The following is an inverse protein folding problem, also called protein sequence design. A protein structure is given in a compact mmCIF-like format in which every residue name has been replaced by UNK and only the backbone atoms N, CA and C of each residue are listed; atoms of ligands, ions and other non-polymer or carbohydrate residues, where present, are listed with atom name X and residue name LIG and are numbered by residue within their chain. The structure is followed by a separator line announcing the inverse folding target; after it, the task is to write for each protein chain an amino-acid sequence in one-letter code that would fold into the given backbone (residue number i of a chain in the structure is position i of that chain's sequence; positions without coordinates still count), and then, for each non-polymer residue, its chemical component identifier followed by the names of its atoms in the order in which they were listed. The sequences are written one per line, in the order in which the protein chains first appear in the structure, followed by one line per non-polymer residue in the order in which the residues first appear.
data_IF_465875155001
#
_entry.id   IF_465875155001
#
_cell.length_a   1.000
_cell.length_b   1.000
_cell.length_c   1.000
_cell.angle_alpha   90.00
_cell.angle_beta   90.00
_cell.angle_gamma   90.00
#
_symmetry.space_group_name_H-M   'P 1'
#
loop_
_entity.id
_entity.type
_entity.pdbx_description
1 polymer ?
#
# COMPACT_ATOMS: atom_id res chain seq x y z
N UNK A 1 -5.22 15.47 -33.44
CA UNK A 1 -5.11 14.09 -32.71
C UNK A 1 -6.33 14.25 -31.85
N UNK A 2 -6.57 12.87 -31.64
CA UNK A 2 -8.33 13.37 -30.82
C UNK A 2 -7.86 13.11 -29.44
N UNK A 3 -8.54 13.43 -28.31
CA UNK A 3 -8.39 13.50 -27.29
C UNK A 3 -7.67 12.14 -26.52
N UNK A 4 -8.14 11.02 -26.51
CA UNK A 4 -7.85 9.73 -26.50
C UNK A 4 -6.46 9.35 -26.90
N UNK A 5 -5.60 10.00 -27.72
CA UNK A 5 -4.90 9.44 -28.44
C UNK A 5 -3.72 10.38 -27.84
N UNK A 6 -4.11 11.90 -27.58
CA UNK A 6 -3.31 12.77 -26.53
C UNK A 6 -2.82 12.04 -24.94
N UNK A 7 -4.09 11.84 -24.74
CA UNK A 7 -3.76 11.32 -23.34
C UNK A 7 -2.87 9.87 -23.07
N UNK A 8 -2.52 9.26 -24.53
CA UNK A 8 -2.14 7.71 -24.39
C UNK A 8 -1.03 8.23 -25.15
N UNK A 9 -0.52 9.55 -25.48
CA UNK A 9 0.70 9.99 -25.92
C UNK A 9 2.10 9.80 -24.77
N UNK A 10 3.29 9.12 -25.26
CA UNK A 10 4.06 8.90 -24.18
C UNK A 10 5.53 9.57 -25.20
N UNK A 11 6.80 10.01 -24.50
CA UNK A 11 7.82 10.52 -24.73
C UNK A 11 8.79 8.77 -24.87
N UNK A 12 9.44 9.49 -25.34
CA UNK A 12 10.95 8.13 -25.48
C UNK A 12 11.45 7.26 -24.30
N UNK A 13 11.62 8.48 -23.32
CA UNK A 13 12.11 8.45 -21.57
C UNK A 13 10.65 7.27 -21.03
N UNK A 14 9.52 7.56 -21.01
CA UNK A 14 8.79 7.09 -20.39
C UNK A 14 8.28 5.65 -21.20
N UNK A 15 8.50 5.55 -22.28
CA UNK A 15 8.47 4.33 -23.44
C UNK A 15 9.57 3.26 -22.33
N UNK A 16 10.81 3.43 -22.58
CA UNK A 16 12.02 3.23 -21.93
C UNK A 16 11.65 2.22 -20.25
N UNK A 17 11.30 3.44 -19.71
CA UNK A 17 10.94 3.48 -18.25
C UNK A 17 9.97 2.43 -18.08
N UNK A 18 9.13 1.93 -18.82
CA UNK A 18 7.83 1.13 -18.59
C UNK A 18 8.39 -0.13 -19.10
N UNK A 19 9.38 -0.20 -20.12
CA UNK A 19 9.97 -1.51 -20.52
C UNK A 19 11.12 -2.15 -19.58
N UNK A 20 12.02 -1.15 -19.33
CA UNK A 20 13.76 -1.01 -18.90
C UNK A 20 13.37 -1.57 -17.02
N UNK A 21 12.54 -0.75 -16.32
CA UNK A 21 12.55 -0.99 -14.86
C UNK A 21 11.80 -2.37 -14.56
N UNK A 22 11.17 -3.01 -14.88
CA UNK A 22 10.87 -3.72 -14.39
C UNK A 22 11.67 -5.48 -14.75
N UNK A 23 12.47 -5.10 -15.83
CA UNK A 23 13.63 -5.82 -16.45
C UNK A 23 15.11 -5.61 -15.40
N UNK A 24 15.07 -4.59 -15.27
CA UNK A 24 16.32 -3.84 -14.22
C UNK A 24 16.38 -4.87 -12.66
N UNK A 25 14.93 -4.28 -12.52
CA UNK A 25 14.03 -4.81 -10.83
C UNK A 25 14.29 -6.40 -10.84
N UNK A 26 13.70 -6.97 -11.90
CA UNK A 26 14.16 -8.50 -11.71
C UNK A 26 15.35 -8.96 -12.08
N UNK A 27 16.29 -8.60 -12.51
CA UNK A 27 17.36 -8.51 -12.53
C UNK A 27 18.59 -8.53 -10.96
N UNK A 28 18.48 -7.24 -10.22
CA UNK A 28 18.61 -6.66 -8.96
C UNK A 28 18.04 -7.95 -8.12
N UNK A 29 16.77 -8.26 -8.15
CA UNK A 29 16.37 -9.26 -7.11
C UNK A 29 16.44 -10.96 -7.86
N UNK A 30 17.12 -11.03 -8.59
CA UNK A 30 17.83 -12.15 -9.08
C UNK A 30 19.28 -12.15 -8.60
N UNK A 31 19.98 -11.32 -8.43
CA UNK A 31 20.98 -11.37 -7.31
C UNK A 31 21.24 -11.88 -5.64
N UNK A 32 19.79 -12.01 -5.39
CA UNK A 32 19.43 -12.29 -3.94
C UNK A 32 18.47 -13.36 -4.19
N UNK A 33 17.90 -13.74 -5.20
CA UNK A 33 16.84 -14.75 -4.96
C UNK A 33 16.37 -15.59 -6.40
N UNK A 34 16.90 -16.32 -7.31
CA UNK A 34 16.13 -17.06 -8.65
C UNK A 34 14.73 -17.08 -8.63
N UNK A 35 14.34 -17.92 -7.49
CA UNK A 35 13.08 -17.71 -6.91
C UNK A 35 12.22 -16.68 -7.41
N UNK A 36 12.37 -15.51 -6.22
CA UNK A 36 12.01 -14.76 -6.28
C UNK A 36 12.08 -13.46 -8.01
N UNK A 37 13.33 -13.45 -8.46
CA UNK A 37 13.42 -12.94 -9.96
C UNK A 37 12.28 -13.75 -10.70
N UNK A 38 12.05 -14.97 -10.64
CA UNK A 38 10.94 -15.86 -11.01
C UNK A 38 9.52 -15.10 -11.18
N UNK A 39 9.10 -15.26 -10.16
CA UNK A 39 7.99 -14.39 -9.37
C UNK A 39 7.71 -13.00 -9.38
N UNK A 40 8.87 -12.05 -9.83
CA UNK A 40 8.55 -10.58 -10.30
C UNK A 40 7.53 -10.37 -10.85
N UNK A 41 7.33 -10.62 -12.17
CA UNK A 41 6.34 -10.41 -13.22
C UNK A 41 5.10 -10.08 -12.59
N UNK A 42 4.64 -11.31 -11.68
CA UNK A 42 3.80 -11.06 -11.42
C UNK A 42 2.77 -10.14 -10.23
N UNK A 43 4.02 -9.34 -9.92
CA UNK A 43 3.94 -8.29 -8.99
C UNK A 43 3.23 -7.17 -9.55
N UNK A 44 3.31 -6.97 -11.30
CA UNK A 44 3.17 -6.23 -12.04
C UNK A 44 1.52 -6.25 -12.31
N UNK A 45 1.25 -7.69 -12.15
CA UNK A 45 -0.77 -8.17 -12.60
C UNK A 45 -1.58 -6.57 -12.41
N UNK A 46 -1.93 -6.77 -10.97
CA UNK A 46 -3.05 -5.74 -10.92
C UNK A 46 -2.57 -4.05 -11.57
N UNK A 47 -1.51 -3.77 -11.84
CA UNK A 47 -0.77 -2.32 -12.70
C UNK A 47 -1.07 -2.67 -14.05
N UNK A 48 -1.28 -3.75 -14.70
CA UNK A 48 -1.50 -4.31 -16.36
C UNK A 48 -3.22 -4.13 -16.02
N UNK A 49 -3.88 -4.89 -15.39
CA UNK A 49 -5.11 -5.07 -14.87
C UNK A 49 -5.57 -3.64 -15.11
N UNK A 50 -5.50 -2.46 -14.16
CA UNK A 50 -5.96 -1.25 -13.87
C UNK A 50 -5.48 -0.36 -15.22
N UNK A 51 -4.18 -0.81 -15.87
CA UNK A 51 -3.94 -0.27 -16.84
C UNK A 51 -4.97 -0.21 -18.22
N UNK A 52 -5.60 -1.50 -18.10
CA UNK A 52 -6.07 -1.96 -19.23
C UNK A 52 -7.80 -1.33 -19.02
N UNK A 53 -8.26 -1.05 -17.48
CA UNK A 53 -9.41 -0.46 -17.49
C UNK A 53 -9.40 0.81 -17.58
N UNK A 54 -7.99 2.03 -17.86
CA UNK A 54 -7.34 3.19 -17.65
C UNK A 54 -7.76 3.12 -19.47
N UNK A 55 -7.26 2.29 -20.44
CA UNK A 55 -7.01 2.30 -21.48
C UNK A 55 -8.72 2.39 -21.94
N UNK A 56 -9.27 1.28 -21.50
CA UNK A 56 -10.86 1.31 -22.34
C UNK A 56 -12.05 2.53 -21.70
N UNK A 57 -11.45 2.73 -19.96
CA UNK A 57 -11.92 4.39 -20.02
C UNK A 57 -11.64 5.92 -20.60
N UNK A 58 -10.43 5.33 -20.96
CA UNK A 58 -10.41 7.20 -21.95
C UNK A 58 -10.33 7.10 -22.95
N UNK A 59 -11.00 5.57 -23.80
CA UNK A 59 -11.45 5.81 -25.60
C UNK A 59 -13.27 5.81 -24.78
N UNK A 60 -13.91 6.22 -23.82
CA UNK A 60 -15.20 6.59 -23.73
C UNK A 60 -14.90 8.06 -23.20
N UNK A 61 -14.39 8.24 -22.31
CA UNK A 61 -14.68 9.13 -21.85
C UNK A 61 -13.23 10.42 -21.64
N UNK A 62 -12.28 10.68 -22.93
CA UNK A 62 -10.88 11.10 -22.68
C UNK A 62 -11.00 12.45 -22.10
N UNK A 63 -11.92 13.06 -21.66
CA UNK A 63 -12.07 14.37 -21.30
C UNK A 63 -11.56 14.28 -19.92
N UNK A 64 -12.29 13.87 -19.07
CA UNK A 64 -12.50 13.29 -17.59
C UNK A 64 -10.86 12.64 -16.99
N UNK A 65 -10.03 11.80 -18.06
CA UNK A 65 -9.34 10.62 -17.62
C UNK A 65 -7.77 12.17 -17.47
N UNK A 66 -7.16 11.48 -16.59
CA UNK A 66 -5.71 11.81 -16.81
C UNK A 66 -4.51 11.68 -17.95
N UNK A 67 -3.37 12.17 -18.74
CA UNK A 67 -2.26 11.70 -19.62
C UNK A 67 -1.91 10.54 -18.86
N UNK A 68 -1.53 9.64 -19.57
CA UNK A 68 -0.87 8.39 -19.25
C UNK A 68 0.76 8.71 -19.04
N UNK A 69 1.46 9.65 -19.47
CA UNK A 69 2.94 9.75 -19.51
C UNK A 69 3.27 10.62 -18.01
N UNK A 70 2.57 11.43 -17.48
CA UNK A 70 2.31 12.09 -16.03
C UNK A 70 1.82 10.77 -15.02
N UNK A 71 0.95 9.87 -14.99
CA UNK A 71 0.91 8.94 -14.25
C UNK A 71 1.86 7.80 -14.11
N UNK A 72 2.84 7.29 -15.18
CA UNK A 72 3.72 6.64 -15.54
C UNK A 72 4.89 7.44 -14.33
N UNK A 73 4.67 8.54 -14.60
CA UNK A 73 5.66 9.47 -13.91
C UNK A 73 5.52 9.39 -12.21
N UNK A 74 3.89 9.31 -12.09
CA UNK A 74 3.99 9.53 -10.56
C UNK A 74 4.00 8.08 -10.45
N UNK A 75 3.93 7.09 -10.65
CA UNK A 75 3.67 5.81 -10.51
C UNK A 75 5.30 5.26 -10.15
N UNK A 76 6.04 5.66 -11.04
CA UNK A 76 7.71 5.62 -10.40
C UNK A 76 8.51 6.61 -9.69
N UNK A 77 7.75 7.95 -9.41
CA UNK A 77 7.98 8.54 -8.30
C UNK A 77 7.74 8.16 -7.06
N UNK A 78 6.50 7.92 -6.78
CA UNK A 78 5.72 7.41 -5.70
C UNK A 78 6.45 5.76 -5.36
N UNK A 79 6.68 5.46 -6.42
CA UNK A 79 7.56 4.00 -6.05
C UNK A 79 8.62 3.74 -5.47
N UNK A 80 9.63 4.65 -6.36
CA UNK A 80 11.30 4.67 -6.14
C UNK A 80 11.50 6.00 -4.85
N UNK A 81 11.28 7.08 -5.02
CA UNK A 81 11.27 8.23 -4.52
C UNK A 81 10.45 8.07 -2.79
N UNK A 82 9.48 7.65 -2.95
CA UNK A 82 8.17 7.77 -2.01
C UNK A 82 8.15 6.64 -1.13
N UNK A 83 8.63 5.66 -1.27
CA UNK A 83 8.35 4.31 -0.48
C UNK A 83 9.87 4.71 0.07
N UNK A 84 11.23 4.74 -0.90
CA UNK A 84 12.39 5.06 -0.16
C UNK A 84 12.32 6.35 1.10
N UNK A 85 11.67 7.44 1.05
CA UNK A 85 11.57 8.78 1.83
C UNK A 85 10.36 8.07 2.98
N UNK A 86 9.42 7.85 2.87
CA UNK A 86 8.67 6.69 3.71
C UNK A 86 9.56 5.72 4.82
N UNK A 87 10.08 4.79 4.09
CA UNK A 87 11.13 4.11 4.61
C UNK A 87 11.53 4.30 5.81
N UNK A 88 12.83 5.33 5.63
CA UNK A 88 13.60 6.30 5.91
C UNK A 88 12.57 6.84 7.31
N UNK A 89 11.10 7.70 7.22
CA UNK A 89 10.98 8.17 7.93
C UNK A 89 9.99 6.98 8.91
N UNK A 90 9.63 6.17 8.53
CA UNK A 90 9.13 5.00 9.49
C UNK A 90 10.63 4.65 10.32
N UNK A 91 11.23 3.66 9.98
CA UNK A 91 12.18 3.40 10.34
C UNK A 91 13.14 4.38 11.21
N UNK A 92 13.23 5.73 10.95
CA UNK A 92 13.92 7.07 12.18
C UNK A 92 13.06 7.21 13.25
N UNK A 93 11.67 7.34 12.92
CA UNK A 93 10.70 7.30 13.92
C UNK A 93 10.45 5.48 14.84
N UNK A 94 10.32 4.95 14.52
CA UNK A 94 10.17 3.90 15.25
C UNK A 94 11.74 3.52 15.81
N UNK A 95 12.81 3.68 15.30
CA UNK A 95 13.99 3.85 16.08
C UNK A 95 14.14 4.32 17.34
N UNK A 96 13.19 6.02 17.30
CA UNK A 96 13.48 7.12 18.35
C UNK A 96 12.24 6.18 19.58
N UNK A 97 11.30 5.70 19.00
CA UNK A 97 10.10 5.81 20.28
C UNK A 97 10.57 4.16 20.56
N UNK A 98 11.13 3.03 19.89
CA UNK A 98 11.68 1.93 20.36
C UNK A 98 12.83 2.13 21.65
N UNK A 99 13.71 3.12 20.99
CA UNK A 99 14.83 3.84 22.23
C UNK A 99 14.15 4.40 23.59
N UNK A 100 12.87 5.26 23.09
CA UNK A 100 12.65 5.76 24.55
C UNK A 100 11.65 5.20 25.35
N UNK A 101 10.88 4.29 24.59
CA UNK A 101 9.90 3.32 25.12
C UNK A 101 10.62 2.01 25.91
N UNK A 102 11.37 1.52 25.21
CA UNK A 102 12.16 0.31 25.91
C UNK A 102 13.35 1.06 26.63
N UNK A 103 13.60 1.86 27.02
CA UNK A 103 15.55 2.11 27.47
C UNK A 103 16.37 1.21 26.93
N UNK A 104 16.99 0.55 27.99
CA UNK A 104 17.75 -0.25 28.11
C UNK A 104 17.40 -1.86 27.25
N UNK A 105 15.98 -2.31 27.30
CA UNK A 105 15.60 -3.21 26.41
C UNK A 105 15.34 -3.17 25.15
N UNK A 106 15.66 -1.95 24.64
CA UNK A 106 15.64 -1.42 23.03
C UNK A 106 16.38 -2.45 22.48
N UNK A 107 17.91 -3.08 22.60
CA UNK A 107 18.30 -3.70 21.14
C UNK A 107 17.52 -5.09 21.21
N UNK A 108 17.07 -5.79 22.46
CA UNK A 108 16.46 -7.11 22.56
C UNK A 108 15.11 -6.62 21.94
N UNK A 109 14.61 -5.83 22.20
CA UNK A 109 12.90 -5.30 21.21
C UNK A 109 13.18 -5.19 19.99
N UNK A 110 14.64 -5.21 19.46
CA UNK A 110 15.05 -5.15 17.90
C UNK A 110 14.99 -6.31 17.58
N UNK A 111 15.79 -6.93 18.20
CA UNK A 111 16.38 -8.65 17.43
C UNK A 111 15.23 -9.25 17.11
N UNK A 112 13.84 -9.18 18.48
CA UNK A 112 13.11 -10.05 18.17
C UNK A 112 12.05 -9.28 17.10
N UNK A 113 11.74 -7.74 17.42
CA UNK A 113 10.95 -6.90 15.77
C UNK A 113 11.13 -7.68 14.68
N UNK A 114 12.45 -7.39 14.60
CA UNK A 114 13.20 -8.09 13.40
C UNK A 114 13.19 -9.68 12.66
N UNK A 115 13.12 -10.46 14.15
CA UNK A 115 13.02 -11.69 13.67
C UNK A 115 11.65 -12.54 13.04
N UNK A 116 11.84 -13.14 12.10
CA UNK A 116 11.02 -13.69 10.97
C UNK A 116 10.24 -14.74 11.37
N UNK A 117 10.74 -15.58 11.84
CA UNK A 117 10.07 -16.91 12.41
C UNK A 117 10.55 -17.10 14.11
N UNK A 118 9.46 -18.68 14.73
CA UNK A 118 9.90 -18.85 15.90
C UNK A 118 10.42 -19.83 15.86
N UNK A 119 11.12 -20.62 15.22
CA UNK A 119 11.20 -21.79 14.64
C UNK A 119 13.07 -21.85 15.04
N UNK A 120 13.08 -22.98 15.73
CA UNK A 120 14.61 -23.40 16.42
C UNK A 120 14.53 -22.42 17.49
N UNK A 121 13.70 -21.97 18.26
CA UNK A 121 14.18 -20.85 19.66
C UNK A 121 13.71 -21.87 20.64
N UNK A 122 14.75 -21.81 22.22
CA UNK A 122 14.57 -22.48 23.00
C UNK A 122 13.31 -22.11 23.77
N UNK A 123 12.48 -23.02 25.08
CA UNK A 123 11.34 -22.73 25.52
C UNK A 123 11.61 -21.30 26.30
N UNK A 124 12.90 -21.15 26.83
CA UNK A 124 13.04 -19.77 27.32
C UNK A 124 13.12 -18.26 27.01
N UNK A 125 14.00 -18.85 24.89
CA UNK A 125 13.52 -17.39 24.56
C UNK A 125 12.29 -17.47 24.12
N UNK A 126 11.12 -18.30 23.97
CA UNK A 126 9.96 -17.99 23.61
C UNK A 126 9.00 -17.49 24.98
N UNK A 127 9.12 -18.34 25.83
CA UNK A 127 9.22 -16.76 27.10
C UNK A 127 9.77 -15.71 27.16
N UNK A 128 10.79 -15.09 26.86
CA UNK A 128 11.09 -14.17 26.85
C UNK A 128 10.55 -13.09 25.77
N UNK A 129 9.75 -13.63 24.98
CA UNK A 129 9.62 -13.24 23.81
C UNK A 129 7.81 -13.09 23.84
N UNK A 130 7.09 -13.71 24.26
CA UNK A 130 6.11 -13.61 25.28
C UNK A 130 5.91 -12.71 26.11
N UNK A 131 6.93 -12.44 27.24
CA UNK A 131 7.07 -11.15 27.80
C UNK A 131 7.25 -10.11 27.57
N UNK A 132 7.87 -9.30 26.40
CA UNK A 132 8.02 -8.72 25.50
C UNK A 132 7.05 -8.38 24.55
N UNK A 133 6.17 -9.36 24.03
CA UNK A 133 5.00 -9.34 23.33
C UNK A 133 3.19 -8.59 24.32
N UNK A 134 3.82 -9.20 25.85
CA UNK A 134 2.86 -8.77 26.63
C UNK A 134 2.66 -7.50 27.57
N UNK A 135 3.97 -6.59 27.03
CA UNK A 135 4.21 -5.32 27.93
C UNK A 135 3.25 -4.56 27.34
N UNK A 136 2.89 -3.51 27.68
CA UNK A 136 2.59 -2.71 27.25
C UNK A 136 2.77 -1.06 26.19
N UNK A 137 4.36 -1.50 26.44
CA UNK A 137 5.11 -0.73 25.10
C UNK A 137 5.29 -1.21 23.90
N UNK A 138 5.41 -2.71 23.81
CA UNK A 138 5.07 -3.36 22.77
C UNK A 138 3.76 -2.74 21.81
N UNK A 139 2.24 -3.27 23.25
CA UNK A 139 0.98 -2.40 22.66
C UNK A 139 1.09 -1.10 21.72
N UNK A 140 1.82 -0.25 22.75
CA UNK A 140 1.95 0.67 22.42
C UNK A 140 2.98 1.39 20.86
N UNK A 141 3.71 0.46 20.93
CA UNK A 141 4.54 0.75 19.91
C UNK A 141 3.92 0.00 18.37
N UNK A 142 3.03 -1.07 18.88
CA UNK A 142 2.09 -1.75 17.64
C UNK A 142 1.04 -0.53 17.28
N UNK A 143 0.24 -0.09 18.35
CA UNK A 143 -0.60 1.18 17.75
C UNK A 143 0.04 2.31 17.30
N UNK A 144 1.12 2.35 18.11
CA UNK A 144 1.62 4.04 16.64
C UNK A 144 2.53 3.62 15.77
N UNK A 145 2.90 2.46 15.46
CA UNK A 145 3.32 2.08 14.22
C UNK A 145 1.86 1.82 12.94
N UNK A 146 0.94 1.07 13.87
CA UNK A 146 -0.23 0.63 12.89
C UNK A 146 -1.04 2.31 12.75
N UNK A 147 -1.38 3.29 13.14
CA UNK A 147 -2.10 4.24 13.07
C UNK A 147 -1.50 5.47 12.84
N UNK A 148 0.10 5.85 13.12
CA UNK A 148 0.55 6.93 12.59
C UNK A 148 1.43 6.76 11.74
N UNK A 149 2.32 5.66 11.69
CA UNK A 149 3.56 5.16 10.52
C UNK A 149 2.77 4.58 9.16
N UNK A 150 1.75 3.34 9.65
CA UNK A 150 1.77 2.75 8.65
C UNK A 150 0.67 3.75 7.96
N UNK A 151 -0.65 3.26 8.42
CA UNK A 151 -1.86 4.53 8.21
C UNK A 151 -1.83 5.57 8.03
N UNK A 152 -0.55 6.45 8.48
CA UNK A 152 -0.22 8.11 8.53
C UNK A 152 -0.03 8.25 7.21
N UNK A 153 1.41 7.65 7.22
CA UNK A 153 2.41 8.16 6.73
C UNK A 153 2.72 7.72 5.20
N UNK A 154 1.44 6.40 4.86
CA UNK A 154 1.58 5.96 3.94
C UNK A 154 0.37 7.12 3.22
N UNK A 155 -1.15 6.61 3.69
CA UNK A 155 -2.20 7.68 2.98
C UNK A 155 -1.48 8.90 3.08
N UNK A 156 -0.53 9.45 3.89
CA UNK A 156 0.02 10.98 2.99
C UNK A 156 0.49 10.66 2.13
N UNK A 157 1.55 9.84 1.63
CA UNK A 157 2.08 9.17 -0.06
C UNK A 157 1.07 9.20 -0.86
N UNK A 158 0.08 8.33 -0.41
CA UNK A 158 -1.14 7.94 -1.26
C UNK A 158 -2.10 9.23 -2.02
N UNK A 159 -2.09 10.16 -0.90
CA UNK A 159 -2.58 11.04 -1.37
C UNK A 159 -1.66 12.54 -2.11
N UNK A 160 -0.80 12.33 -2.36
CA UNK A 160 0.31 13.46 -2.62
C UNK A 160 0.18 12.90 -4.60
N UNK A 161 -0.25 12.06 -5.07
CA UNK A 161 -0.58 12.34 -6.33
C UNK A 161 -2.21 12.97 -6.33
N UNK A 162 -3.21 12.63 -5.70
CA UNK A 162 -4.26 13.54 -5.54
C UNK A 162 -3.73 14.82 -5.69
N UNK A 163 -2.93 15.39 -4.89
CA UNK A 163 -2.64 16.98 -4.56
C UNK A 163 -2.16 17.28 -5.75
N UNK A 164 -1.07 16.54 -6.51
CA UNK A 164 -0.61 16.68 -7.67
C UNK A 164 -1.39 17.10 -8.94
N UNK A 165 -2.59 16.05 -8.84
CA UNK A 165 -3.53 16.30 -10.40
C UNK A 165 -4.18 17.50 -9.54
N UNK A 166 -5.04 17.92 -8.18
CA UNK A 166 -5.40 19.21 -8.28
C UNK A 166 -4.82 20.26 -8.82
N UNK A 167 -3.73 20.06 -8.64
CA UNK A 167 -2.60 21.27 -9.01
C UNK A 167 -2.48 21.62 -10.47
N UNK A 168 -2.23 20.23 -11.24
CA UNK A 168 -2.60 20.11 -12.66
C UNK A 168 -3.59 20.30 -13.15
N UNK A 169 -4.63 20.32 -12.51
CA UNK A 169 -6.10 20.13 -13.14
C UNK A 169 -6.56 22.20 -13.30
N UNK A 170 -5.90 22.77 -11.89
CA UNK A 170 -6.14 24.23 -12.25
C UNK A 170 -5.51 24.78 -13.66
N UNK A 171 -4.67 24.18 -14.70
CA UNK A 171 -4.53 24.84 -15.84
C UNK A 171 -5.03 24.45 -16.92
N UNK A 172 -6.45 23.48 -16.35
CA UNK A 172 -7.15 23.03 -17.66
C UNK A 172 -8.41 23.99 -17.68
N UNK A 173 -8.61 24.40 -18.94
CA UNK A 173 -10.15 25.02 -18.50
C UNK A 173 -11.01 24.31 -18.82
N UNK A 174 -10.88 22.83 -19.08
CA UNK A 174 -12.02 21.85 -18.92
C UNK A 174 -11.69 20.77 -17.36
N UNK A 175 -12.90 20.57 -16.95
CA UNK A 175 -12.70 19.92 -15.81
C UNK A 175 -12.39 18.28 -15.74
N UNK A 176 -11.06 17.72 -15.72
CA UNK A 176 -10.61 16.53 -15.42
C UNK A 176 -11.48 15.94 -13.63
N UNK A 177 -12.03 15.75 -13.21
CA UNK A 177 -12.51 15.11 -12.22
C UNK A 177 -11.96 13.98 -11.67
N UNK A 178 -12.41 13.27 -12.72
CA UNK A 178 -11.50 11.57 -12.55
C UNK A 178 -10.56 11.43 -12.96
N UNK A 179 -9.46 12.08 -13.44
CA UNK A 179 -7.95 12.34 -13.17
C UNK A 179 -7.42 12.07 -12.07
N UNK A 180 -8.41 12.76 -10.77
CA UNK A 180 -8.00 12.66 -9.46
C UNK A 180 -7.85 11.11 -8.69
N UNK A 181 -8.80 10.35 -9.60
CA UNK A 181 -8.46 8.44 -9.41
C UNK A 181 -7.65 8.16 -10.34
N UNK A 182 -7.21 8.29 -11.66
CA UNK A 182 -6.33 8.06 -12.53
C UNK A 182 -4.69 7.71 -11.16
N UNK A 183 -4.28 9.32 -11.00
CA UNK A 183 -3.45 9.55 -10.26
C UNK A 183 -3.23 9.16 -8.92
N UNK A 184 -4.28 8.72 -8.21
CA UNK A 184 -4.41 8.05 -6.98
C UNK A 184 -4.14 6.39 -7.15
N UNK A 185 -4.61 6.14 -7.81
CA UNK A 185 -4.16 4.51 -8.39
C UNK A 185 -3.24 4.23 -8.72
N UNK A 186 -2.53 5.24 -9.72
CA UNK A 186 -0.91 5.36 -10.28
C UNK A 186 -0.14 5.19 -9.14
N UNK A 187 -0.14 5.85 -7.92
CA UNK A 187 0.59 6.06 -6.47
C UNK A 187 0.23 4.64 -6.16
N UNK A 188 -0.79 4.58 -5.39
CA UNK A 188 -1.33 3.05 -5.04
C UNK A 188 -0.83 1.98 -5.28
N UNK A 189 -1.07 1.40 -6.86
CA UNK A 189 -0.72 0.75 -7.49
C UNK A 189 1.31 0.26 -7.39
N UNK A 190 2.30 1.75 -7.65
CA UNK A 190 3.58 1.67 -7.40
C UNK A 190 3.93 1.51 -5.88
N UNK A 191 3.19 1.80 -4.78
CA UNK A 191 3.80 1.39 -3.72
C UNK A 191 3.53 -0.25 -3.38
N UNK A 192 2.50 -0.53 -3.86
CA UNK A 192 1.67 -1.89 -3.55
C UNK A 192 3.19 -3.04 -4.51
N UNK A 193 3.00 -2.48 -5.50
CA UNK A 193 4.16 -3.21 -6.68
C UNK A 193 5.77 -2.81 -5.51
N UNK A 194 5.60 -2.30 -4.99
CA UNK A 194 7.45 -2.18 -4.32
C UNK A 194 7.46 -2.84 -3.08
N UNK A 195 5.94 -2.92 -2.15
CA UNK A 195 5.50 -4.23 -0.79
C UNK A 195 5.16 -5.71 -1.45
N UNK A 196 5.06 -5.64 -2.99
CA UNK A 196 4.85 -6.91 -3.28
C UNK A 196 6.34 -7.63 -3.38
N UNK A 197 7.02 -6.74 -4.33
CA UNK A 197 8.51 -6.79 -4.35
C UNK A 197 9.51 -7.50 -3.22
N UNK A 198 9.25 -7.19 -2.25
CA UNK A 198 9.96 -6.95 -0.54
C UNK A 198 9.44 -7.98 -0.03
N UNK A 199 8.25 -8.25 -0.09
CA UNK A 199 7.62 -9.10 0.65
C UNK A 199 8.05 -10.62 -0.36
N UNK A 200 7.98 -10.74 -2.00
CA UNK A 200 8.72 -11.82 -2.61
C UNK A 200 9.85 -12.18 -2.06
N UNK A 201 10.76 -10.91 -1.86
CA UNK A 201 11.85 -11.38 -1.53
C UNK A 201 12.57 -11.72 -0.80
N UNK A 202 11.56 -11.30 0.67
CA UNK A 202 11.98 -11.50 1.74
C UNK A 202 11.29 -13.48 1.99
N UNK A 203 10.61 -13.90 1.26
CA UNK A 203 10.25 -14.92 1.59
C UNK A 203 10.90 -15.95 0.99
N UNK A 204 11.51 -15.52 -0.05
CA UNK A 204 12.16 -16.26 -0.68
C UNK A 204 13.58 -16.35 -0.54
N UNK A 205 14.39 -15.27 0.35
CA UNK A 205 15.44 -14.95 0.77
C UNK A 205 15.53 -15.91 2.18
N UNK A 206 14.20 -16.69 2.65
CA UNK A 206 14.35 -17.35 4.10
C UNK A 206 14.87 -18.25 3.21
N UNK A 207 15.32 -19.64 4.45
CA UNK A 207 15.77 -21.11 4.09
C UNK A 207 14.51 -22.07 3.77
N UNK A 208 13.52 -21.21 3.36
CA UNK A 208 12.33 -21.94 2.33
C UNK A 208 12.54 -23.12 1.31
N UNK A 209 12.84 -24.26 1.38
CA UNK A 209 13.58 -24.92 -0.04
C UNK A 209 12.15 -25.11 -0.82
N UNK A 210 11.34 -24.65 -0.63
CA UNK A 210 9.56 -25.09 -1.26
C UNK A 210 9.36 -23.82 -2.18
N UNK A 211 8.29 -23.76 -3.29
CA UNK A 211 7.35 -22.52 -3.58
C UNK A 211 6.33 -22.24 -2.70
N UNK A 212 5.48 -22.79 -2.13
CA UNK A 212 4.10 -22.48 -1.85
C UNK A 212 4.44 -21.44 -1.37
N UNK A 213 5.26 -21.27 -0.37
CA UNK A 213 5.52 -20.04 0.49
C UNK A 213 5.40 -18.82 0.10
N UNK A 214 6.35 -18.83 -1.04
CA UNK A 214 6.33 -17.49 -1.64
C UNK A 214 5.23 -17.23 -2.61
N UNK A 215 4.51 -18.58 -2.93
CA UNK A 215 3.15 -18.30 -4.02
C UNK A 215 1.88 -17.94 -3.27
N UNK A 216 1.81 -18.31 -2.06
CA UNK A 216 0.91 -17.90 -0.82
C UNK A 216 1.19 -16.36 -0.53
N UNK A 217 2.26 -16.09 -0.05
CA UNK A 217 2.98 -14.66 0.00
C UNK A 217 2.22 -14.05 -1.33
N UNK A 218 2.88 -14.17 -2.27
CA UNK A 218 2.34 -13.45 -3.36
C UNK A 218 0.54 -13.59 -3.84
N UNK A 219 0.16 -14.08 -3.50
CA UNK A 219 -1.38 -14.17 -3.54
C UNK A 219 -1.73 -13.41 -2.70
N UNK A 220 -1.50 -13.83 -1.50
CA UNK A 220 -2.02 -13.00 -0.14
C UNK A 220 -1.63 -11.10 -0.76
N UNK A 221 -0.54 -10.95 -1.18
CA UNK A 221 -0.37 -9.73 -1.13
C UNK A 221 -1.05 -8.87 -2.69
N UNK A 222 -1.18 -9.51 -3.31
CA UNK A 222 -1.90 -9.30 -4.97
C UNK A 222 -3.14 -9.20 -4.60
N UNK A 223 -4.23 -9.97 -3.86
CA UNK A 223 -5.49 -10.10 -3.12
C UNK A 223 -5.28 -9.16 -2.51
N UNK A 224 -5.06 -9.55 -1.42
CA UNK A 224 -6.06 -8.80 -0.09
C UNK A 224 -4.79 -7.08 0.29
N UNK A 225 -3.81 -7.14 0.37
CA UNK A 225 -2.97 -5.98 0.23
C UNK A 225 -3.23 -5.35 -1.05
N UNK A 226 -3.21 -5.48 -1.95
CA UNK A 226 -3.53 -4.41 -3.53
C UNK A 226 -4.90 -4.17 -3.49
N UNK A 227 -5.64 -4.93 -2.94
CA UNK A 227 -7.52 -4.62 -3.12
C UNK A 227 -7.46 -3.64 -1.99
N UNK A 228 -6.61 -3.49 -0.62
CA UNK A 228 -6.67 -2.78 0.46
C UNK A 228 -6.12 -1.25 -0.16
N UNK A 229 -5.23 -1.26 -0.76
CA UNK A 229 -4.16 -0.14 -0.68
C UNK A 229 -4.85 0.23 -2.11
N UNK A 230 -5.81 -0.38 -2.88
CA UNK A 230 -6.23 0.66 -3.98
C UNK A 230 -7.77 0.83 -3.47
N UNK A 231 -8.72 0.47 -2.72
CA UNK A 231 -9.68 0.74 -1.87
C UNK A 231 -9.24 2.31 -1.42
N UNK A 232 -8.64 1.98 -0.31
CA UNK A 232 -8.25 3.14 0.37
C UNK A 232 -8.11 4.26 -0.29
N UNK A 233 -7.48 4.41 -1.56
CA UNK A 233 -6.62 5.37 -2.54
C UNK A 233 -8.19 6.06 -3.33
N UNK A 234 -9.05 4.89 -3.85
CA UNK A 234 -10.21 5.24 -4.07
C UNK A 234 -10.99 6.05 -3.41
N UNK A 235 -11.05 5.36 -1.93
CA UNK A 235 -11.98 6.38 -0.62
C UNK A 235 -11.07 7.76 -1.09
N UNK A 236 -10.15 8.18 -0.77
CA UNK A 236 -9.43 9.41 -0.75
C UNK A 236 -9.59 10.30 -2.04
N UNK A 237 -9.62 9.33 -3.04
CA UNK A 237 -9.91 10.45 -4.56
C UNK A 237 -11.22 10.81 -4.28
N UNK A 238 -12.06 9.70 -4.24
CA UNK A 238 -13.19 9.98 -4.40
C UNK A 238 -13.76 11.51 -3.54
N UNK A 239 -13.41 11.56 -2.20
CA UNK A 239 -13.64 11.73 -1.67
C UNK A 239 -13.29 13.29 -1.87
N UNK A 240 -12.02 13.68 -2.31
CA UNK A 240 -11.16 14.91 -3.04
C UNK A 240 -12.45 15.15 -4.31
N UNK A 241 -12.57 14.49 -5.01
CA UNK A 241 -13.50 15.09 -6.25
C UNK A 241 -14.69 15.41 -5.74
N UNK A 242 -15.36 14.84 -4.60
CA UNK A 242 -16.72 15.47 -4.04
C UNK A 242 -16.30 16.83 -3.82
N UNK A 243 -14.78 17.25 -2.98
CA UNK A 243 -14.82 18.16 -2.23
C UNK A 243 -14.49 19.22 -3.27
N UNK A 244 -14.10 18.82 -4.21
CA UNK A 244 -13.31 19.77 -4.84
C UNK A 244 -14.54 20.64 -6.26
N UNK A 245 -15.57 19.33 -6.23
CA UNK A 245 -16.52 19.88 -7.59
C UNK A 245 -17.99 19.29 -7.47
N UNK A 246 -18.59 18.65 -6.46
CA UNK A 246 -19.46 18.53 -6.28
C UNK A 246 -20.28 18.52 -4.85
N UNK A 247 -19.57 18.53 -4.25
CA UNK A 247 -19.79 18.96 -2.95
C UNK A 247 -19.58 19.99 -1.92
N UNK A 248 -19.62 19.83 -0.44
CA UNK A 248 -18.82 20.88 0.55
C UNK A 248 -17.54 20.69 0.39
N UNK A 249 -16.69 21.91 0.63
CA UNK A 249 -15.08 21.89 0.64
C UNK A 249 -14.86 20.91 1.67
N UNK A 250 -13.59 19.82 1.46
CA UNK A 250 -12.98 19.61 2.74
C UNK A 250 -11.59 19.68 2.84
N UNK A 251 -10.92 19.79 4.10
CA UNK A 251 -9.49 20.12 4.41
C UNK A 251 -8.88 18.76 3.83
N UNK A 252 -7.87 18.55 3.49
CA UNK A 252 -6.83 17.43 3.38
C UNK A 252 -7.15 16.24 4.25
N UNK A 253 -7.09 16.61 5.65
CA UNK A 253 -6.81 15.93 6.78
C UNK A 253 -8.76 15.31 6.88
N UNK A 254 -9.76 15.36 6.31
CA UNK A 254 -10.83 15.25 5.89
C UNK A 254 -11.24 14.20 5.22
N UNK A 255 -10.48 14.26 3.52
CA UNK A 255 -10.44 13.59 2.95
C UNK A 255 -9.78 12.50 3.12
N UNK A 256 -8.13 12.45 3.70
CA UNK A 256 -7.70 11.27 3.81
C UNK A 256 -7.90 10.74 5.23
N UNK A 257 -8.32 11.12 6.57
CA UNK A 257 -8.75 10.36 7.39
C UNK A 257 -9.35 9.19 7.66
N UNK A 258 -10.35 9.06 7.21
CA UNK A 258 -11.35 7.27 6.88
C UNK A 258 -9.97 6.09 6.40
N UNK A 259 -9.30 7.03 5.52
CA UNK A 259 -8.34 5.56 4.96
C UNK A 259 -7.55 5.27 5.46
N UNK A 260 -6.53 6.85 6.66
CA UNK A 260 -5.70 6.37 7.77
C UNK A 260 -6.10 5.29 8.98
N UNK A 261 -7.27 6.05 9.49
CA UNK A 261 -7.57 4.92 10.45
C UNK A 261 -8.22 3.20 9.79
N UNK A 262 -8.64 3.52 8.81
CA UNK A 262 -9.11 1.77 8.45
C UNK A 262 -7.79 1.24 7.81
N UNK A 263 -6.84 1.90 7.21
CA UNK A 263 -5.86 1.32 7.00
C UNK A 263 -4.81 0.79 8.49
N UNK A 264 -4.95 1.91 9.14
CA UNK A 264 -4.12 1.75 10.78
C UNK A 264 -5.07 0.18 11.52
N UNK A 265 -5.76 0.42 11.46
CA UNK A 265 -7.34 -1.08 11.50
C UNK A 265 -6.47 -2.10 11.21
N UNK A 266 -6.35 -2.05 9.75
CA UNK A 266 -6.17 -3.63 9.12
C UNK A 266 -4.75 -3.82 9.42
N UNK A 267 -3.74 -2.82 10.06
CA UNK A 267 -2.21 -3.50 10.36
C UNK A 267 -2.54 -3.79 11.76
N UNK A 268 -3.13 -3.20 13.30
CA UNK A 268 -3.15 -3.56 14.01
C UNK A 268 -3.81 -4.50 14.07
N UNK A 269 -5.14 -5.29 13.37
CA UNK A 269 -5.83 -6.95 13.19
C UNK A 269 -4.67 -7.72 13.11
N UNK A 270 -3.92 -7.02 11.90
CA UNK A 270 -2.54 -8.51 11.62
C UNK A 270 -1.50 -8.58 12.86
N UNK A 271 -1.16 -7.34 13.85
CA UNK A 271 -0.15 -7.14 14.87
C UNK A 271 -0.94 -7.97 15.85
N UNK A 272 -1.83 -7.83 16.24
CA UNK A 272 -2.57 -8.60 17.15
C UNK A 272 -2.84 -9.74 17.48
N UNK A 273 -2.88 -10.33 16.40
CA UNK A 273 -3.31 -11.53 15.81
C UNK A 273 -1.96 -12.51 15.93
N UNK A 274 -0.80 -12.10 15.73
CA UNK A 274 0.82 -11.87 16.08
C UNK A 274 1.06 -12.23 17.50
N UNK A 275 0.59 -10.73 18.22
CA UNK A 275 1.05 -10.64 19.07
C UNK A 275 0.01 -11.69 20.40
N UNK A 276 -0.83 -11.71 20.29
CA UNK A 276 -1.98 -12.98 20.99
C UNK A 276 -0.85 -14.53 20.62
N UNK A 277 0.04 -14.70 19.88
CA UNK A 277 0.89 -15.74 20.00
C UNK A 277 2.33 -15.43 20.44
N UNK A 278 2.30 -14.29 20.98
CA UNK A 278 3.76 -14.29 21.67
C UNK A 278 4.65 -13.60 20.69
N UNK A 279 4.38 -13.50 19.90
CA UNK A 279 5.40 -12.71 18.44
C UNK A 279 5.32 -10.79 19.01
N UNK A 280 6.40 -10.73 19.00
CA UNK A 280 6.88 -9.37 18.79
C UNK A 280 7.44 -8.91 17.18
N UNK A 281 6.76 -8.46 16.84
CA UNK A 281 6.54 -7.62 15.43
C UNK A 281 5.79 -8.77 14.61
N UNK A 282 6.19 -8.74 13.09
CA UNK A 282 5.38 -9.68 11.89
C UNK A 282 5.73 -10.90 11.75
N UNK A 283 5.56 -11.54 12.70
CA UNK A 283 5.32 -12.91 12.12
C UNK A 283 4.21 -14.13 12.14
N UNK A 284 4.17 -14.26 10.97
CA UNK A 284 2.86 -14.87 10.61
C UNK A 284 2.30 -16.14 11.58
N UNK A 285 0.93 -16.12 11.90
CA UNK A 285 0.73 -16.95 13.84
C UNK A 285 0.22 -18.14 12.99
N UNK A 286 0.51 -19.24 13.71
CA UNK A 286 0.58 -20.53 13.54
C UNK A 286 -0.76 -21.30 13.69
N UNK A 287 -1.11 -20.96 14.88
CA UNK A 287 -2.55 -21.40 15.61
C UNK A 287 -4.03 -20.93 14.41
N UNK A 288 -4.67 -21.68 14.35
CA UNK A 288 -6.01 -20.89 13.40
C UNK A 288 -7.03 -20.38 14.08
N UNK A 289 -7.16 -20.16 15.22
CA UNK A 289 -7.59 -19.31 15.83
C UNK A 289 -7.23 -18.09 15.04
N UNK A 290 -6.29 -17.82 15.25
CA UNK A 290 -5.11 -16.14 15.17
C UNK A 290 -5.02 -16.02 13.54
N UNK A 291 -4.66 -17.58 12.94
CA UNK A 291 -5.54 -17.44 11.27
C UNK A 291 -6.32 -16.62 10.51
N UNK A 292 -7.52 -17.09 11.45
CA UNK A 292 -9.01 -17.17 11.33
C UNK A 292 -8.90 -15.51 11.66
N UNK A 293 -8.42 -15.05 12.80
CA UNK A 293 -8.75 -13.89 13.18
C UNK A 293 -8.06 -13.11 12.10
N UNK A 294 -6.84 -13.20 12.02
CA UNK A 294 -6.52 -12.02 10.98
C UNK A 294 -6.78 -11.55 10.18
N UNK A 295 -6.97 -13.34 8.92
CA UNK A 295 -8.00 -12.77 7.82
C UNK A 295 -9.11 -12.29 7.87
N UNK A 296 -10.06 -12.74 9.16
CA UNK A 296 -11.43 -11.81 9.33
C UNK A 296 -11.76 -10.71 9.19
N UNK A 297 -10.64 -10.00 10.21
CA UNK A 297 -10.52 -8.58 10.90
C UNK A 297 -9.47 -7.80 9.84
N UNK A 298 -8.76 -8.37 8.94
CA UNK A 298 -8.46 -7.68 7.72
C UNK A 298 -9.61 -7.71 6.34
N UNK A 299 -10.32 -8.55 6.10
CA UNK A 299 -11.08 -8.84 5.02
C UNK A 299 -12.61 -7.53 5.47
N UNK A 300 -12.85 -8.21 6.62
CA UNK A 300 -14.11 -7.01 7.43
C UNK A 300 -13.17 -5.26 7.28
N UNK A 301 -12.12 -5.15 7.40
CA UNK A 301 -11.80 -3.61 7.35
C UNK A 301 -11.88 -3.69 6.03
N UNK A 302 -10.88 -4.16 4.93
CA UNK A 302 -11.14 -3.68 3.65
C UNK A 302 -12.67 -3.67 3.19
N UNK A 303 -13.62 -4.69 3.66
CA UNK A 303 -15.13 -4.81 3.33
C UNK A 303 -15.28 -3.57 3.16
N UNK A 304 -15.57 -2.57 4.68
CA UNK A 304 -15.75 -1.55 4.72
C UNK A 304 -15.37 -0.42 4.34
N UNK A 305 -14.02 -0.44 3.84
CA UNK A 305 -13.56 0.67 3.17
C UNK A 305 -14.31 0.26 1.38
N UNK A 306 -14.49 -0.26 0.98
CA UNK A 306 -14.99 -1.05 0.28
C UNK A 306 -16.49 -0.47 0.01
N UNK A 307 -17.17 -0.94 0.92
CA UNK A 307 -18.78 0.21 1.60
C UNK A 307 -18.53 1.54 1.04
N UNK A 308 -17.76 2.17 1.76
CA UNK A 308 -17.22 3.55 2.11
C UNK A 308 -17.30 3.77 0.68
N UNK A 309 -16.26 3.24 -0.15
CA UNK A 309 -15.27 3.55 -1.43
C UNK A 309 -17.29 3.66 -1.73
N UNK A 310 -18.39 2.67 -1.98
CA UNK A 310 -19.02 2.24 -2.99
C UNK A 310 -19.85 4.00 -2.48
N UNK A 311 -20.73 4.10 -1.59
CA UNK A 311 -20.98 5.27 -0.53
C UNK A 311 -20.82 6.64 -1.20
N UNK A 312 -19.39 6.56 -1.58
CA UNK A 312 -18.98 8.00 -2.17
C UNK A 312 -18.87 7.87 -3.90
N UNK A 313 -19.15 7.07 -4.24
CA UNK A 313 -19.51 6.58 -5.73
C UNK A 313 -21.41 6.68 -6.18
N UNK A 314 -21.81 6.29 -5.33
CA UNK A 314 -22.92 6.91 -5.04
C UNK A 314 -23.82 7.99 -5.21
N UNK A 315 -23.08 8.70 -4.10
CA UNK A 315 -23.42 10.52 -3.92
C UNK A 315 -22.06 10.70 -4.87
N UNK A 316 -21.29 10.45 -5.72
CA UNK A 316 -20.86 11.48 -7.00
C UNK A 316 -21.99 11.08 -7.89
N UNK A 317 -22.22 9.93 -8.10
CA UNK A 317 -22.86 9.44 -9.44
C UNK A 317 -24.81 10.17 -9.31
N UNK A 318 -25.06 10.75 -7.93
CA UNK A 318 -26.30 11.47 -7.98
C UNK A 318 -26.08 12.88 -8.43
N UNK A 319 -24.62 13.34 -7.97
CA UNK A 319 -24.60 14.88 -8.44
C UNK A 319 -23.46 15.06 -10.08
N UNK A 320 -23.59 14.06 -10.85
CA UNK A 320 -22.45 14.21 -12.09
C UNK A 320 -23.76 14.35 -12.96
N UNK A 321 -23.62 15.89 -13.81
CA UNK A 321 -24.70 15.79 -14.84
C UNK A 321 -24.83 14.46 -15.53
N UNK A 322 -26.00 14.38 -15.32
CA UNK A 322 -25.97 12.86 -16.48
C UNK A 322 -25.96 13.53 -18.11
N UNK A 323 -24.59 12.40 -18.63
CA UNK A 323 -24.22 12.58 -19.50
C UNK A 323 -25.59 11.89 -20.59
#
# INVERSE_FOLDING_TARGET
MSVAAANAATSVSAKLAVALIPVITSIIVGFGSLKAAALMPLAFLPTAALYWCWVRANRTNPESRGELEPLIWTYLIVGIGGTLALSIAQLSLYFVLVSVTMGAGASEYWVEFLRGTVEGLTPEQKQRRLEIASSWQHWMLTFLFSYVMAGGFEEWLKYLPVFYARKRNQRYEKRRDLAYIDFALAGALSLVTVECIGYISDTCASDIQGWVEPIVTLAQRLIAGTLGHVLASLLTSLRAVRSDFYGPPMTWIRIIAPAVVLHGTANMAVFVSCTMQGHVGWVHPTEMISIVGLYGNYFCVVGLVGLMVWREYKTLKEHMPKQ
#
